data_IF_698792302119
#
_entry.id   IF_698792302119
#
_cell.length_a   1.000
_cell.length_b   1.000
_cell.length_c   1.000
_cell.angle_alpha   90.00
_cell.angle_beta   90.00
_cell.angle_gamma   90.00
#
_symmetry.space_group_name_H-M   'P 1'
#
loop_
_entity.id
_entity.type
_entity.pdbx_description
1 polymer ?
#
# COMPACT_ATOMS: atom_id res chain seq x y z
N UNK A 1 2.17 11.33 -9.74
CA UNK A 1 2.61 10.86 -8.67
C UNK A 1 3.35 9.61 -8.13
N UNK A 2 3.87 9.65 -6.39
CA UNK A 2 4.65 8.96 -6.61
C UNK A 2 4.70 7.51 -5.36
N UNK A 3 4.23 6.36 -5.60
CA UNK A 3 3.86 5.11 -4.74
C UNK A 3 4.66 5.50 -3.36
N UNK A 4 4.35 5.92 -2.29
CA UNK A 4 4.82 5.38 -0.89
C UNK A 4 4.53 4.02 -0.18
N UNK A 5 3.34 3.02 -0.31
CA UNK A 5 3.28 1.90 0.28
C UNK A 5 2.02 1.82 0.58
N UNK A 6 1.04 0.99 0.68
CA UNK A 6 -0.27 0.42 0.81
C UNK A 6 -0.84 0.79 2.22
N UNK A 7 -2.20 0.47 2.42
CA UNK A 7 -2.88 1.24 3.58
C UNK A 7 -4.04 0.05 3.19
N UNK A 8 -4.99 -0.36 4.60
CA UNK A 8 -6.51 -0.54 4.50
C UNK A 8 -6.61 0.32 4.83
N UNK A 9 -8.72 0.63 4.27
CA UNK A 9 -9.05 1.15 5.22
C UNK A 9 -9.94 0.33 6.27
N UNK A 10 -11.12 0.98 6.45
CA UNK A 10 -11.73 0.87 7.95
C UNK A 10 -12.39 -0.35 7.50
N UNK A 11 -13.08 -0.41 6.02
CA UNK A 11 -13.73 -1.74 5.43
C UNK A 11 -13.08 -2.76 4.97
N UNK A 12 -11.64 -2.68 5.55
CA UNK A 12 -10.88 -4.01 5.31
C UNK A 12 -10.33 -3.56 3.49
N UNK A 13 -10.55 -2.74 2.64
CA UNK A 13 -9.70 -2.61 1.45
C UNK A 13 -8.48 -2.12 1.31
N UNK A 14 -8.06 -3.14 0.66
CA UNK A 14 -6.39 -2.82 0.38
C UNK A 14 -6.16 -1.28 -0.63
N UNK A 15 -5.66 -0.62 -0.32
CA UNK A 15 -5.38 0.71 -0.90
C UNK A 15 -3.95 1.13 -1.70
N UNK A 16 -3.24 1.94 -3.12
CA UNK A 16 -2.44 1.82 -2.82
C UNK A 16 -1.94 3.91 -2.50
N UNK A 17 -1.18 3.55 -1.31
CA UNK A 17 -0.79 5.33 -0.64
C UNK A 17 -0.01 6.00 -1.83
N UNK A 18 -0.28 7.12 -2.24
CA UNK A 18 1.00 7.62 -3.01
C UNK A 18 0.62 9.63 -2.81
N UNK A 19 2.07 10.10 -2.68
CA UNK A 19 2.69 11.75 -2.92
C UNK A 19 2.47 12.22 -4.14
N UNK A 20 1.58 12.92 -4.01
CA UNK A 20 1.38 14.20 -5.04
C UNK A 20 2.62 14.81 -5.46
N UNK A 21 3.35 14.84 -6.65
CA UNK A 21 4.62 15.31 -6.42
C UNK A 21 4.43 16.98 -6.79
N UNK A 22 3.55 17.52 -7.26
CA UNK A 22 2.63 18.80 -7.41
C UNK A 22 2.27 19.64 -6.20
N UNK A 23 1.38 18.72 -5.40
CA UNK A 23 0.81 19.59 -4.69
C UNK A 23 1.12 19.30 -3.31
N UNK A 24 1.93 18.05 -2.75
CA UNK A 24 2.62 17.53 -1.79
C UNK A 24 1.63 17.03 -0.71
N UNK A 25 0.42 16.32 -1.09
CA UNK A 25 -0.60 15.66 -0.88
C UNK A 25 -0.07 13.97 -0.43
N UNK A 26 -0.67 13.33 0.41
CA UNK A 26 -0.42 12.00 0.23
C UNK A 26 -2.23 11.84 0.14
N UNK A 27 -2.77 10.70 -0.90
CA UNK A 27 -4.02 9.98 -0.90
C UNK A 27 -3.62 8.47 -1.37
N UNK A 28 -5.30 8.00 -1.19
CA UNK A 28 -4.58 6.41 -1.58
C UNK A 28 -5.85 6.41 -2.89
N UNK A 29 -5.52 5.65 -3.70
CA UNK A 29 -5.92 4.79 -5.03
C UNK A 29 -6.18 3.68 -4.75
N UNK A 30 -7.47 3.01 -5.36
CA UNK A 30 -7.90 1.81 -4.98
C UNK A 30 -7.29 1.06 -6.13
N UNK A 31 -7.07 -0.42 -5.35
CA UNK A 31 -6.31 -1.44 -6.94
C UNK A 31 -7.27 -1.68 -7.44
N UNK A 32 -6.93 -1.68 -8.93
CA UNK A 32 -8.16 -2.22 -10.02
C UNK A 32 -7.27 -3.50 -10.62
N UNK A 33 -8.37 -4.52 -11.10
CA UNK A 33 -7.26 -5.73 -11.40
C UNK A 33 -6.76 -5.62 -12.74
N UNK A 34 -6.18 -4.70 -13.17
CA UNK A 34 -5.40 -4.77 -14.25
C UNK A 34 -4.15 -3.80 -14.14
N UNK A 35 -4.18 -3.42 -12.71
CA UNK A 35 -2.93 -3.23 -11.97
C UNK A 35 -1.70 -4.29 -12.08
N UNK A 36 -0.35 -3.64 -12.09
CA UNK A 36 0.48 -4.57 -12.19
C UNK A 36 1.10 -4.94 -10.79
N UNK A 37 0.66 -6.00 -10.55
CA UNK A 37 0.23 -6.98 -9.66
C UNK A 37 1.84 -6.86 -8.56
N UNK A 38 2.64 -7.73 -9.59
CA UNK A 38 4.41 -7.39 -9.27
C UNK A 38 4.29 -6.17 -8.37
N UNK A 39 4.56 -5.02 -9.31
CA UNK A 39 4.72 -3.58 -8.62
C UNK A 39 4.31 -3.41 -7.48
N UNK A 40 2.85 -3.80 -7.44
CA UNK A 40 1.98 -3.75 -5.61
C UNK A 40 3.15 -4.35 -4.95
N UNK A 41 2.85 -5.42 -4.70
CA UNK A 41 3.89 -6.53 -4.43
C UNK A 41 5.63 -6.08 -3.91
N UNK A 42 5.83 -5.34 -5.17
CA UNK A 42 7.19 -4.80 -4.79
C UNK A 42 7.27 -3.49 -3.90
N UNK A 43 5.90 -2.78 -4.18
CA UNK A 43 5.59 -1.74 -2.96
C UNK A 43 5.69 -2.03 -1.98
N UNK A 44 5.24 -2.98 -1.50
CA UNK A 44 5.11 -3.73 -0.47
C UNK A 44 6.02 -4.10 0.59
N UNK A 45 6.98 -4.51 -0.29
CA UNK A 45 8.22 -4.99 0.24
C UNK A 45 9.60 -4.17 0.39
N UNK A 46 9.40 -2.92 -0.16
CA UNK A 46 10.80 -2.04 -0.50
C UNK A 46 9.81 -1.17 0.15
N UNK A 47 9.04 -0.96 0.73
CA UNK A 47 8.06 0.10 1.52
C UNK A 47 9.22 1.22 2.27
N UNK A 48 9.30 2.32 1.07
CA UNK A 48 9.70 3.84 1.00
C UNK A 48 9.67 3.94 2.93
N UNK A 49 11.64 3.45 2.99
CA UNK A 49 11.88 4.00 4.59
C UNK A 49 11.20 5.56 5.15
N UNK A 50 9.96 6.24 5.47
CA UNK A 50 9.86 7.02 5.40
C UNK A 50 10.38 8.32 6.20
N UNK A 51 10.74 9.32 5.41
CA UNK A 51 11.32 10.36 6.15
C UNK A 51 10.20 10.83 7.51
N UNK A 52 10.86 12.30 8.56
CA UNK A 52 10.25 12.58 9.18
C UNK A 52 8.80 13.36 8.40
N UNK A 53 9.00 13.86 7.28
CA UNK A 53 8.17 14.97 6.51
C UNK A 53 6.86 13.94 5.91
N UNK A 54 7.15 12.88 5.09
CA UNK A 54 6.48 11.43 4.90
C UNK A 54 5.87 11.43 5.87
N UNK A 55 6.50 10.87 7.56
CA UNK A 55 5.73 10.63 8.46
C UNK A 55 4.56 11.47 9.11
N UNK A 56 4.80 12.96 8.62
CA UNK A 56 3.93 14.30 9.50
C UNK A 56 2.71 14.02 8.32
N UNK A 57 3.17 14.01 6.84
CA UNK A 57 1.86 13.77 5.70
C UNK A 57 1.10 12.51 6.17
N UNK A 58 1.39 11.44 6.34
CA UNK A 58 0.73 10.22 7.00
C UNK A 58 -0.17 10.15 8.20
N UNK A 59 0.53 10.91 9.30
CA UNK A 59 0.03 11.40 10.84
C UNK A 59 -1.52 12.15 10.22
N UNK A 60 -1.43 13.30 9.62
CA UNK A 60 -2.19 14.69 9.12
C UNK A 60 -3.38 13.96 8.31
N UNK A 61 -3.22 12.89 7.80
CA UNK A 61 -4.22 12.23 6.74
C UNK A 61 -4.95 11.33 7.31
N UNK A 62 -4.22 10.42 8.28
CA UNK A 62 -5.20 9.50 9.39
C UNK A 62 -4.19 8.06 8.57
N UNK A 63 -3.65 7.99 7.81
CA UNK A 63 -3.19 6.77 6.89
C UNK A 63 -1.98 6.07 8.33
N UNK A 64 -2.29 4.89 7.89
CA UNK A 64 -1.59 3.57 8.17
C UNK A 64 -0.99 2.55 7.18
N UNK A 65 0.74 2.87 7.25
CA UNK A 65 0.63 1.95 6.33
C UNK A 65 0.99 0.75 6.41
N UNK A 66 0.13 -0.39 5.36
CA UNK A 66 0.72 -1.74 5.96
C UNK A 66 1.80 -2.09 6.32
N UNK A 67 1.48 -2.74 7.60
CA UNK A 67 2.74 -3.51 8.36
C UNK A 67 3.24 -4.71 7.43
N UNK A 68 5.14 -5.37 8.49
CA UNK A 68 5.21 -6.86 8.15
C UNK A 68 4.10 -7.39 8.54
N UNK A 69 3.82 -7.34 9.64
CA UNK A 69 3.01 -8.10 10.71
C UNK A 69 1.56 -8.90 9.52
N UNK A 70 0.84 -7.57 8.54
CA UNK A 70 0.03 -7.53 8.07
C UNK A 70 0.10 -7.72 6.39
N UNK A 71 1.39 -8.41 5.74
CA UNK A 71 1.77 -8.63 4.79
C UNK A 71 0.56 -10.28 4.02
N UNK A 72 0.62 -10.93 5.26
CA UNK A 72 -0.25 -11.94 4.15
C UNK A 72 -2.00 -11.52 4.07
N UNK A 73 -2.57 -10.41 4.77
CA UNK A 73 -3.60 -9.80 5.02
C UNK A 73 -3.48 -9.60 3.50
N UNK A 74 -2.71 -8.70 2.91
CA UNK A 74 -2.30 -7.58 1.62
C UNK A 74 -2.12 -8.47 0.44
N UNK A 75 -1.45 -9.71 0.96
CA UNK A 75 -1.53 -10.40 -0.04
C UNK A 75 -2.69 -11.67 -0.32
N UNK A 76 -2.97 -12.07 0.65
CA UNK A 76 -5.09 -12.37 0.39
C UNK A 76 -5.85 -10.78 0.03
N UNK A 77 -5.28 -9.86 -0.10
CA UNK A 77 -6.31 -8.99 -0.75
C UNK A 77 -6.08 -9.18 -2.64
N UNK A 78 -4.77 -9.31 -2.74
CA UNK A 78 -4.13 -8.79 -3.87
C UNK A 78 -4.74 -10.69 -4.83
N UNK A 79 -4.21 -11.67 -4.24
CA UNK A 79 -4.21 -13.24 -4.75
C UNK A 79 -5.30 -13.98 -4.55
N UNK A 80 -6.24 -13.57 -3.29
CA UNK A 80 -7.18 -14.27 -2.73
C UNK A 80 -6.42 -15.50 -1.58
N UNK A 81 -7.79 -16.04 -0.90
CA UNK A 81 -6.89 -17.19 0.30
C UNK A 81 -6.14 -17.91 0.35
N UNK A 82 -6.33 -18.36 -1.35
CA UNK A 82 -4.94 -19.91 -1.65
C UNK A 82 -4.03 -19.28 -2.51
N UNK A 83 -3.31 -17.76 -2.17
CA UNK A 83 -2.16 -17.89 -2.74
C UNK A 83 -0.87 -18.47 -2.43
N UNK A 84 -0.80 -19.05 -1.67
CA UNK A 84 0.33 -19.33 -0.81
C UNK A 84 0.38 -21.17 -1.44
N UNK A 85 -0.86 -21.04 -2.16
CA UNK A 85 -0.67 -22.84 -2.63
C UNK A 85 0.06 -22.71 -4.33
N UNK A 86 0.15 -21.49 -4.57
CA UNK A 86 0.27 -20.94 -5.99
C UNK A 86 2.07 -20.69 -6.23
N UNK A 87 2.61 -20.71 -4.53
CA UNK A 87 3.83 -19.96 -4.85
C UNK A 87 4.98 -20.71 -4.67
N UNK A 88 5.02 -21.97 -5.73
CA UNK A 88 5.46 -23.59 -5.71
C UNK A 88 7.19 -22.81 -6.08
#
# INVERSE_FOLDING_TARGET
MKPVGLTFKKDGELMVVHLCLNCDKISCNRIAGDDNTYSIVQLMNESVKPDTDLIAKLCNSNISLVSQEEKPLALTAIFGYDYETHLK
#
